data_IF_182194767455
#
_entry.id   IF_182194767455
#
_cell.length_a   1.000
_cell.length_b   1.000
_cell.length_c   1.000
_cell.angle_alpha   90.00
_cell.angle_beta   90.00
_cell.angle_gamma   90.00
#
_symmetry.space_group_name_H-M   'P 1'
#
loop_
_entity.id
_entity.type
_entity.pdbx_description
1 polymer ?
#
# COMPACT_ATOMS: atom_id res chain seq x y z
N UNK A 1 16.91 12.02 18.74
CA UNK A 1 15.87 11.91 17.55
C UNK A 1 14.92 13.03 17.05
N UNK A 2 14.78 13.10 15.73
CA UNK A 2 14.37 14.09 15.34
C UNK A 2 12.72 14.13 15.99
N UNK A 3 12.33 15.11 16.44
CA UNK A 3 10.79 15.17 16.73
C UNK A 3 10.20 14.61 15.21
N UNK A 4 8.57 14.16 15.92
CA UNK A 4 7.84 13.49 15.19
C UNK A 4 6.96 14.69 14.70
N UNK A 5 6.88 14.77 13.16
CA UNK A 5 5.51 15.91 12.88
C UNK A 5 4.48 15.85 13.12
N UNK A 6 4.08 17.18 13.17
CA UNK A 6 2.94 17.88 13.92
C UNK A 6 1.71 17.09 12.34
N UNK A 7 1.31 16.00 13.16
CA UNK A 7 0.38 15.63 12.58
C UNK A 7 -1.14 16.48 11.94
N UNK A 8 -1.87 16.48 10.89
CA UNK A 8 -3.06 17.05 11.21
C UNK A 8 -4.29 16.32 11.77
N UNK A 9 -5.56 16.77 11.56
CA UNK A 9 -5.96 15.90 13.22
C UNK A 9 -6.73 14.67 12.31
N UNK A 10 -7.00 13.69 12.45
CA UNK A 10 -7.35 12.68 11.74
C UNK A 10 -8.99 12.34 10.88
N UNK A 11 -9.79 13.24 12.02
CA UNK A 11 -10.96 13.68 11.39
C UNK A 11 -10.83 14.56 9.95
N UNK A 12 -10.13 15.64 9.83
CA UNK A 12 -9.93 16.29 8.46
C UNK A 12 -9.13 16.19 8.39
N UNK A 13 -7.73 15.32 7.89
CA UNK A 13 -6.62 15.44 7.61
C UNK A 13 -6.95 14.82 5.74
N UNK A 14 -6.29 15.48 4.97
CA UNK A 14 -6.88 15.68 3.49
C UNK A 14 -5.58 14.41 3.05
N UNK A 15 -4.71 14.23 3.92
CA UNK A 15 -3.85 13.14 3.21
C UNK A 15 -3.63 12.08 4.69
N UNK A 16 -3.88 10.74 4.14
CA UNK A 16 -3.96 9.82 5.18
C UNK A 16 -3.88 8.39 4.68
N UNK A 17 -3.70 7.50 5.07
CA UNK A 17 -3.62 5.98 4.38
C UNK A 17 -5.04 5.63 3.53
N UNK A 18 -5.31 5.42 2.85
CA UNK A 18 -6.20 5.31 1.32
C UNK A 18 -6.64 6.49 0.80
N UNK A 19 -5.73 7.43 0.53
CA UNK A 19 -6.26 8.11 -0.28
C UNK A 19 -5.51 7.60 -1.60
N UNK A 20 -6.09 8.46 -2.66
CA UNK A 20 -5.62 7.72 -4.26
C UNK A 20 -4.49 8.25 -4.47
N UNK A 21 -3.69 7.82 -4.99
CA UNK A 21 -2.39 7.85 -5.70
C UNK A 21 -2.60 8.15 -7.25
N UNK A 22 -1.53 8.59 -8.35
CA UNK A 22 -1.79 8.79 -9.39
C UNK A 22 -0.79 8.76 -10.00
N UNK A 23 0.30 7.65 -10.25
CA UNK A 23 1.18 7.70 -10.90
C UNK A 23 1.27 7.37 -12.83
N UNK A 24 1.55 8.63 -13.39
CA UNK A 24 1.49 8.56 -15.13
C UNK A 24 -0.06 8.07 -15.70
N UNK A 25 -0.99 8.31 -14.56
CA UNK A 25 -2.38 7.97 -14.81
C UNK A 25 -2.77 6.84 -14.28
N UNK A 26 -2.13 5.87 -13.60
CA UNK A 26 -2.14 4.94 -12.76
C UNK A 26 -2.61 5.25 -11.72
N UNK A 27 -4.13 4.77 -11.46
CA UNK A 27 -4.61 5.29 -10.03
C UNK A 27 -4.44 3.65 -8.56
N UNK A 28 -4.03 4.07 -7.89
CA UNK A 28 -3.91 3.31 -6.58
C UNK A 28 -4.37 3.89 -5.55
N UNK A 29 -4.20 3.21 -4.27
CA UNK A 29 -4.35 3.28 -3.00
C UNK A 29 -3.26 3.33 -2.00
N UNK A 30 -3.42 4.59 -1.82
CA UNK A 30 -1.73 4.69 -0.31
C UNK A 30 -2.45 3.68 0.73
N UNK A 31 -0.91 3.18 1.09
CA UNK A 31 -0.77 2.43 2.56
C UNK A 31 -0.55 3.23 3.85
N UNK A 32 0.31 3.28 4.01
CA UNK A 32 1.17 3.76 5.52
C UNK A 32 1.92 4.89 5.10
N UNK A 33 1.63 5.44 6.36
CA UNK A 33 3.26 6.92 6.35
C UNK A 33 3.95 6.75 7.33
N UNK A 34 5.14 6.82 6.46
CA UNK A 34 6.47 6.76 7.13
C UNK A 34 7.26 8.46 6.99
N UNK A 35 7.77 8.26 8.09
CA UNK A 35 9.03 9.33 8.68
C UNK A 35 10.00 8.51 8.37
N UNK A 36 11.56 9.50 8.15
CA UNK A 36 13.00 9.35 8.24
C UNK A 36 13.59 9.47 9.42
N UNK A 37 14.61 9.65 9.85
CA UNK A 37 15.22 10.24 10.77
C UNK A 37 15.31 12.15 10.85
N UNK A 38 15.13 12.51 9.65
CA UNK A 38 15.56 13.75 9.51
C UNK A 38 13.59 14.70 9.35
N UNK A 39 12.66 13.79 9.98
CA UNK A 39 11.25 14.46 9.80
C UNK A 39 10.63 14.50 8.44
N UNK A 40 11.22 13.74 7.12
CA UNK A 40 10.71 13.49 5.64
C UNK A 40 9.38 12.77 5.82
N UNK A 41 8.63 13.50 5.76
CA UNK A 41 7.08 12.08 5.24
C UNK A 41 7.19 11.45 3.87
N UNK A 42 6.75 10.21 4.02
CA UNK A 42 6.47 9.22 2.33
C UNK A 42 5.34 8.96 2.52
N UNK A 43 4.46 8.37 1.44
CA UNK A 43 3.16 7.89 1.57
C UNK A 43 3.79 6.73 0.71
N UNK A 44 3.18 5.41 1.19
CA UNK A 44 3.57 4.32 0.45
C UNK A 44 2.57 4.34 -0.47
N UNK A 45 2.86 3.23 -1.54
CA UNK A 45 1.95 2.46 -2.18
C UNK A 45 2.36 1.40 -2.59
N UNK A 46 1.95 0.31 -3.83
CA UNK A 46 2.40 -0.94 -4.39
C UNK A 46 3.31 -0.26 -5.62
N UNK A 47 4.48 -1.02 -5.18
CA UNK A 47 5.10 -1.05 -6.75
C UNK A 47 4.91 -0.95 -8.23
N UNK A 48 4.12 -2.00 -8.15
CA UNK A 48 3.23 -1.93 -9.65
C UNK A 48 2.71 -0.70 -9.94
N UNK A 49 2.03 -0.04 -8.95
CA UNK A 49 1.09 1.61 -9.39
C UNK A 49 2.04 2.19 -10.03
N UNK A 50 3.37 1.97 -10.23
CA UNK A 50 4.59 2.41 -11.67
C UNK A 50 4.56 1.53 -12.82
N UNK A 51 4.17 0.29 -12.32
CA UNK A 51 4.25 -0.30 -13.46
C UNK A 51 3.82 0.10 -14.73
N UNK A 52 4.90 -0.14 -15.94
CA UNK A 52 4.48 0.00 -17.44
C UNK A 52 4.22 -1.03 -18.41
N UNK A 53 4.13 -2.39 -17.70
CA UNK A 53 4.08 -3.45 -18.42
C UNK A 53 2.36 -3.90 -18.46
N UNK A 54 2.01 -4.79 -18.66
CA UNK A 54 0.83 -5.43 -18.32
C UNK A 54 0.66 -5.64 -17.40
N UNK A 55 -1.14 -5.45 -17.01
CA UNK A 55 -1.80 -5.57 -15.47
C UNK A 55 -1.51 -7.30 -14.83
N UNK A 56 -1.03 -7.32 -15.89
CA UNK A 56 -1.27 -9.14 -14.99
C UNK A 56 0.68 -9.57 -14.46
N UNK A 57 1.40 -8.15 -15.05
CA UNK A 57 2.88 -9.03 -14.65
C UNK A 57 2.87 -8.43 -13.28
N UNK A 58 3.24 -9.40 -11.70
CA UNK A 58 4.05 -9.08 -11.05
C UNK A 58 4.67 -9.81 -9.87
N UNK A 59 5.92 -10.42 -11.05
CA UNK A 59 7.20 -10.50 -10.82
C UNK A 59 7.81 -9.55 -10.72
N UNK A 60 8.65 -8.91 -9.80
CA UNK A 60 9.20 -7.63 -9.65
C UNK A 60 10.62 -7.49 -10.25
N UNK A 61 11.34 -8.90 -10.35
CA UNK A 61 12.77 -9.03 -10.68
C UNK A 61 12.50 -8.83 -12.32
N UNK A 62 11.14 -8.72 -12.69
CA UNK A 62 11.12 -8.95 -14.69
C UNK A 62 10.34 -7.66 -15.21
N UNK A 63 8.99 -7.48 -14.10
CA UNK A 63 8.37 -6.45 -14.55
C UNK A 63 9.02 -5.07 -14.97
N UNK A 64 8.26 -4.07 -15.71
CA UNK A 64 9.25 -2.46 -15.92
C UNK A 64 8.27 -2.04 -15.18
N UNK A 65 8.70 -0.83 -14.84
CA UNK A 65 8.63 0.20 -14.10
C UNK A 65 8.90 1.76 -14.32
N UNK A 66 8.14 2.57 -14.19
CA UNK A 66 8.71 4.02 -14.08
C UNK A 66 10.08 4.14 -12.85
N UNK A 67 10.87 5.01 -13.46
CA UNK A 67 11.95 5.26 -12.65
C UNK A 67 11.23 5.87 -11.46
N UNK A 68 12.33 5.58 -10.60
CA UNK A 68 12.44 6.81 -9.20
C UNK A 68 12.57 8.07 -10.22
N UNK A 69 12.35 9.31 -9.15
CA UNK A 69 11.95 10.74 -9.72
C UNK A 69 10.71 11.52 -10.51
N UNK A 70 10.04 10.43 -10.99
CA UNK A 70 8.59 9.97 -11.26
C UNK A 70 7.33 11.28 -10.35
N UNK A 71 7.04 11.88 -10.97
CA UNK A 71 6.25 13.03 -9.84
C UNK A 71 4.78 11.77 -10.15
N UNK A 72 4.44 12.01 -8.56
CA UNK A 72 2.81 11.52 -8.10
C UNK A 72 1.98 12.44 -7.15
N UNK A 73 0.86 12.30 -8.73
CA UNK A 73 -0.23 13.15 -8.13
C UNK A 73 -0.88 12.30 -6.49
N UNK A 74 -1.23 12.97 -5.21
CA UNK A 74 -1.84 12.67 -3.94
C UNK A 74 -3.11 13.32 -4.36
N UNK A 75 -4.30 12.88 -3.91
CA UNK A 75 -5.06 13.47 -3.35
C UNK A 75 -5.49 13.97 -2.03
N UNK A 76 -5.46 15.19 -2.08
CA UNK A 76 -5.98 16.02 -0.98
C UNK A 76 -4.20 17.10 -0.96
N UNK A 77 -3.24 16.55 -1.86
CA UNK A 77 -1.79 17.23 -1.87
C UNK A 77 -2.41 18.47 -2.56
N UNK A 78 -1.65 19.71 -2.39
CA UNK A 78 -1.23 20.48 -3.55
C UNK A 78 -0.30 20.45 -4.59
N UNK A 79 0.58 20.06 -3.69
CA UNK A 79 1.67 20.05 -4.77
C UNK A 79 2.42 18.42 -5.21
N UNK A 80 1.50 17.09 -4.23
CA UNK A 80 2.16 16.46 -4.69
C UNK A 80 3.20 15.87 -3.76
N UNK A 81 3.85 14.11 -4.38
CA UNK A 81 4.99 13.77 -3.87
C UNK A 81 5.79 12.90 -5.25
N UNK A 82 6.91 12.52 -5.12
CA UNK A 82 8.04 12.11 -6.12
C UNK A 82 8.26 10.50 -5.70
N UNK A 83 8.47 9.99 -6.32
CA UNK A 83 8.45 8.42 -6.59
C UNK A 83 10.02 8.04 -5.81
N UNK A 84 10.36 7.77 -4.88
CA UNK A 84 12.04 8.29 -4.55
C UNK A 84 12.34 6.49 -4.08
N UNK A 85 11.21 5.49 -3.63
CA UNK A 85 11.47 3.96 -3.82
C UNK A 85 11.36 3.16 -4.58
N UNK A 86 11.23 2.32 -5.07
CA UNK A 86 10.62 1.04 -6.04
C UNK A 86 11.07 -0.18 -5.41
N UNK A 87 10.29 -1.50 -5.00
CA UNK A 87 11.45 -2.50 -4.70
C UNK A 87 11.46 -3.52 -5.54
N UNK A 88 10.57 -3.45 -6.90
CA UNK A 88 10.76 -3.82 -8.21
C UNK A 88 12.35 -3.04 -8.79
N UNK A 89 12.16 -1.92 -8.64
CA UNK A 89 13.83 -1.37 -9.43
C UNK A 89 14.80 -1.89 -8.45
N UNK A 90 14.42 -1.99 -7.25
CA UNK A 90 15.32 -2.34 -6.45
C UNK A 90 15.94 -3.69 -6.39
N UNK A 91 15.13 -4.86 -6.40
CA UNK A 91 15.47 -6.30 -6.90
C UNK A 91 16.17 -6.34 -8.04
N UNK A 92 15.70 -5.82 -9.05
CA UNK A 92 16.21 -5.82 -10.61
C UNK A 92 17.94 -5.14 -10.31
N UNK A 93 17.89 -4.02 -9.83
CA UNK A 93 19.62 -3.69 -9.64
C UNK A 93 20.78 -4.46 -8.61
N UNK A 94 19.76 -4.90 -7.74
CA UNK A 94 20.24 -5.79 -6.95
C UNK A 94 20.66 -7.59 -7.43
N UNK A 95 19.59 -8.00 -8.53
CA UNK A 95 19.86 -9.03 -9.51
C UNK A 95 19.59 -10.09 -8.22
N UNK A 96 17.96 -9.83 -7.40
CA UNK A 96 17.70 -10.14 -6.25
C UNK A 96 17.61 -12.36 -6.36
N UNK A 97 17.94 -12.99 -6.40
CA UNK A 97 18.00 -14.54 -6.38
C UNK A 97 16.37 -15.55 -5.95
N UNK A 98 15.99 -14.21 -4.64
CA UNK A 98 14.81 -15.24 -4.51
C UNK A 98 13.40 -14.90 -5.14
N UNK A 99 12.68 -16.35 -5.45
CA UNK A 99 11.58 -16.22 -6.26
C UNK A 99 10.92 -15.71 -5.39
N UNK A 100 10.54 -15.95 -3.84
CA UNK A 100 9.47 -15.62 -3.61
C UNK A 100 9.61 -14.08 -3.16
N UNK A 101 11.03 -13.29 -3.22
CA UNK A 101 10.90 -11.89 -2.63
C UNK A 101 10.70 -11.27 -4.20
N UNK A 102 11.22 -12.12 -5.22
CA UNK A 102 10.81 -11.36 -6.75
C UNK A 102 9.00 -11.65 -6.50
N UNK A 103 8.10 -12.45 -6.66
CA UNK A 103 6.45 -12.23 -6.48
C UNK A 103 6.63 -11.77 -5.98
N UNK A 104 6.26 -11.53 -4.61
CA UNK A 104 5.68 -10.96 -3.33
C UNK A 104 5.89 -9.49 -3.03
N UNK A 105 7.21 -8.78 -2.89
CA UNK A 105 7.99 -7.71 -2.60
C UNK A 105 6.85 -6.35 -3.55
N UNK A 106 6.23 -6.11 -3.24
CA UNK A 106 5.38 -4.87 -3.53
C UNK A 106 5.35 -3.57 -3.03
N UNK A 107 6.08 -3.13 -2.84
CA UNK A 107 6.41 -1.60 -2.03
C UNK A 107 7.17 -0.22 -2.64
N UNK A 108 6.51 0.44 -2.70
CA UNK A 108 6.95 1.86 -3.53
C UNK A 108 6.93 2.83 -2.41
N UNK A 109 7.44 4.10 -2.43
CA UNK A 109 7.50 5.15 -1.22
C UNK A 109 7.20 5.76 -1.84
N UNK A 110 6.54 7.36 -1.89
CA UNK A 110 6.50 8.69 -2.21
C UNK A 110 6.72 9.73 -1.48
N UNK A 111 7.47 10.80 -1.62
CA UNK A 111 8.38 11.14 -0.76
C UNK A 111 7.27 12.74 -1.05
N UNK A 112 6.39 13.06 -0.24
CA UNK A 112 5.69 14.46 -0.25
C UNK A 112 6.31 15.02 0.04
N UNK A 113 5.81 16.26 -1.20
CA UNK A 113 5.78 17.83 -0.61
C UNK A 113 6.34 18.50 0.75
N UNK A 114 7.58 19.27 0.89
CA UNK A 114 7.45 19.52 2.76
C UNK A 114 5.79 20.41 2.33
N UNK A 115 5.25 21.19 1.80
CA UNK A 115 4.55 21.77 1.86
C UNK A 115 3.21 21.33 2.01
N UNK A 116 3.04 19.86 1.74
CA UNK A 116 1.48 19.05 2.21
C UNK A 116 1.95 17.97 3.35
N UNK A 117 3.47 18.39 3.76
CA UNK A 117 3.65 17.68 5.57
C UNK A 117 2.54 17.67 6.50
N UNK A 118 2.08 18.85 6.50
CA UNK A 118 1.39 19.33 7.67
C UNK A 118 -0.16 19.21 7.26
N UNK A 119 -0.11 18.26 5.97
CA UNK A 119 -1.70 18.05 5.70
C UNK A 119 -1.95 16.48 5.80
N UNK A 120 -1.34 16.07 6.77
CA UNK A 120 -0.98 14.53 6.81
C UNK A 120 -1.78 13.69 7.94
N UNK A 121 -1.98 12.79 8.44
CA UNK A 121 -2.40 11.83 9.63
C UNK A 121 -2.30 10.52 8.85
N UNK A 122 -1.48 9.90 9.82
CA UNK A 122 -1.09 8.09 9.85
C UNK A 122 -2.02 7.00 9.76
N UNK A 123 -3.25 7.92 10.61
CA UNK A 123 -4.36 6.60 10.25
C UNK A 123 -4.97 6.70 9.60
N UNK A 124 -5.05 4.63 9.62
CA UNK A 124 -6.06 4.76 8.35
C UNK A 124 -7.53 4.91 9.25
N UNK A 125 -8.60 5.26 8.25
CA UNK A 125 -10.21 5.72 8.17
C UNK A 125 -10.46 4.39 8.74
N UNK A 126 -11.64 5.01 9.71
CA UNK A 126 -12.59 3.91 10.46
C UNK A 126 -11.83 2.99 11.19
N UNK A 127 -10.62 2.64 11.39
CA UNK A 127 -10.02 1.71 11.72
C UNK A 127 -8.75 1.95 12.98
N UNK A 128 -7.96 3.44 11.91
CA UNK A 128 -6.99 3.95 13.30
C UNK A 128 -5.52 3.08 12.57
N UNK A 129 -4.81 3.18 13.50
CA UNK A 129 -3.27 2.47 13.41
C UNK A 129 -2.86 3.33 12.16
N UNK A 130 -1.68 2.41 11.96
CA UNK A 130 -1.21 1.30 12.48
C UNK A 130 -0.66 1.76 13.96
N UNK A 131 -0.66 0.59 15.09
CA UNK A 131 0.18 0.62 16.04
C UNK A 131 1.35 0.27 16.30
N UNK A 132 2.19 -0.35 15.33
CA UNK A 132 3.37 -0.63 14.89
C UNK A 132 3.15 -1.93 13.54
N UNK A 133 4.13 -2.39 13.29
CA UNK A 133 4.89 -3.44 12.80
C UNK A 133 4.13 -5.09 13.40
N UNK A 134 3.13 -5.48 12.56
CA UNK A 134 2.62 -7.04 12.87
C UNK A 134 4.05 -8.18 12.74
N UNK A 135 3.35 -9.19 13.13
CA UNK A 135 4.55 -10.59 12.64
C UNK A 135 3.45 -11.52 11.75
N UNK A 136 3.60 -12.35 11.58
CA UNK A 136 3.13 -13.55 10.99
C UNK A 136 1.37 -13.97 11.05
N UNK A 137 0.75 -13.93 10.27
CA UNK A 137 -0.88 -14.51 10.43
C UNK A 137 -0.97 -15.76 10.53
N UNK A 138 -2.01 -16.00 11.02
CA UNK A 138 -2.90 -17.25 11.08
C UNK A 138 -4.06 -17.48 10.48
N UNK A 139 -4.26 -18.57 9.59
CA UNK A 139 -5.23 -18.63 8.71
C UNK A 139 -6.84 -18.11 10.39
N UNK A 140 -7.50 -17.61 9.70
CA UNK A 140 -8.71 -17.23 9.97
C UNK A 140 -8.31 -15.97 10.99
N UNK A 141 -7.06 -15.17 10.78
CA UNK A 141 -6.88 -14.16 11.67
C UNK A 141 -7.85 -12.93 11.06
N UNK A 142 -8.07 -11.98 11.88
CA UNK A 142 -9.01 -11.17 11.31
C UNK A 142 -7.99 -9.93 10.62
N UNK A 143 -8.55 -8.89 9.58
CA UNK A 143 -7.81 -8.05 9.02
C UNK A 143 -8.80 -7.04 8.36
N UNK A 144 -8.20 -5.69 8.39
CA UNK A 144 -9.00 -4.32 7.98
C UNK A 144 -8.13 -3.70 7.16
N UNK A 145 -8.98 -3.15 6.63
CA UNK A 145 -8.28 -2.24 5.23
C UNK A 145 -9.41 -0.98 4.52
N UNK A 146 -8.53 -0.05 4.21
CA UNK A 146 -9.21 1.05 2.84
C UNK A 146 -8.71 1.27 2.25
N UNK A 147 -9.51 0.87 1.49
CA UNK A 147 -9.18 1.17 -0.60
C UNK A 147 -9.97 2.22 -1.00
N UNK A 148 -9.34 2.43 -2.18
CA UNK A 148 -10.49 4.09 -2.41
C UNK A 148 -9.92 3.68 -4.24
N UNK A 149 -10.70 3.17 -4.94
CA UNK A 149 -11.07 2.66 -6.03
C UNK A 149 -11.65 3.53 -7.17
N UNK A 150 -11.13 4.55 -7.79
CA UNK A 150 -11.86 5.28 -8.85
C UNK A 150 -13.11 4.71 -8.99
N UNK A 151 -13.54 2.94 -9.63
CA UNK A 151 -14.42 2.11 -10.13
C UNK A 151 -15.59 1.98 -8.94
N UNK A 152 -15.28 2.58 -7.95
CA UNK A 152 -16.65 2.94 -6.73
C UNK A 152 -17.37 4.20 -6.94
N UNK A 153 -16.98 4.67 -7.97
CA UNK A 153 -18.37 6.22 -7.82
C UNK A 153 -17.39 7.07 -6.90
N UNK A 154 -16.53 7.50 -5.74
CA UNK A 154 -17.02 7.43 -4.95
C UNK A 154 -18.03 7.70 -3.93
N UNK A 155 -18.31 6.36 -3.93
CA UNK A 155 -19.24 5.51 -2.56
C UNK A 155 -18.24 4.76 -1.73
N UNK A 156 -18.36 6.06 -0.76
CA UNK A 156 -16.98 5.97 0.60
C UNK A 156 -17.13 4.41 1.78
N UNK A 157 -18.51 3.91 1.48
CA UNK A 157 -19.16 3.17 2.19
C UNK A 157 -18.52 1.80 1.76
N UNK A 158 -17.78 1.82 0.36
CA UNK A 158 -17.33 0.45 -0.15
C UNK A 158 -15.85 0.55 0.23
N UNK A 159 -15.60 1.72 0.78
CA UNK A 159 -14.08 1.75 1.02
C UNK A 159 -13.30 0.69 2.07
N UNK A 160 -14.28 0.90 3.32
CA UNK A 160 -13.57 0.16 4.45
C UNK A 160 -14.09 -1.27 4.46
N UNK A 161 -12.90 -2.86 4.64
CA UNK A 161 -12.79 -3.79 4.06
C UNK A 161 -12.56 -4.72 5.43
N UNK A 162 -13.17 -5.77 5.51
CA UNK A 162 -13.19 -6.10 7.16
C UNK A 162 -13.33 -7.94 6.39
N UNK A 163 -12.47 -8.86 6.88
CA UNK A 163 -12.16 -10.38 6.44
C UNK A 163 -11.43 -11.06 7.33
N UNK A 164 -10.93 -12.13 6.73
CA UNK A 164 -10.09 -12.81 7.50
C UNK A 164 -8.60 -13.04 6.11
N UNK A 165 -7.64 -13.66 7.16
CA UNK A 165 -6.30 -14.35 6.08
C UNK A 165 -7.32 -16.16 6.18
N UNK A 166 -6.94 -16.14 4.48
CA UNK A 166 -7.42 -17.60 3.95
C UNK A 166 -6.02 -18.37 4.01
N UNK A 167 -4.81 -18.12 3.54
CA UNK A 167 -3.81 -18.80 3.76
C UNK A 167 -2.49 -17.64 3.30
N UNK A 168 -1.37 -18.38 4.12
CA UNK A 168 -0.26 -17.79 3.87
C UNK A 168 0.91 -17.99 2.43
N UNK A 169 1.49 -17.53 1.97
CA UNK A 169 2.20 -17.94 0.91
C UNK A 169 3.71 -17.23 0.30
N UNK A 170 4.45 -17.70 -0.20
CA UNK A 170 6.02 -17.41 -0.30
C UNK A 170 6.73 -17.47 0.37
N UNK A 171 6.62 -18.65 1.52
CA UNK A 171 7.42 -18.59 2.99
C UNK A 171 7.16 -17.10 3.72
N UNK A 172 6.01 -16.71 3.95
CA UNK A 172 5.37 -15.66 4.66
C UNK A 172 5.39 -14.71 3.84
N UNK A 173 6.13 -14.11 2.72
CA UNK A 173 5.51 -13.22 1.42
C UNK A 173 4.73 -12.33 1.73
N UNK A 174 3.74 -13.02 1.42
CA UNK A 174 2.00 -13.21 1.14
C UNK A 174 1.18 -13.59 1.87
N UNK A 175 -0.26 -13.14 2.09
CA UNK A 175 -1.00 -13.07 2.28
C UNK A 175 -2.35 -13.17 1.47
N UNK A 176 -3.31 -14.67 1.20
CA UNK A 176 -4.30 -14.41 0.59
C UNK A 176 -5.22 -13.98 1.89
N UNK A 177 -5.89 -12.88 1.73
CA UNK A 177 -7.26 -12.54 2.62
C UNK A 177 -8.82 -12.46 1.79
N UNK A 178 -9.40 -12.85 2.50
CA UNK A 178 -11.47 -12.47 1.80
C UNK A 178 -11.90 -11.47 2.55
N UNK A 179 -12.01 -10.30 1.66
CA UNK A 179 -13.04 -9.31 2.67
C UNK A 179 -14.28 -9.27 1.88
N UNK A 180 -15.32 -8.67 2.99
CA UNK A 180 -16.70 -8.19 2.35
C UNK A 180 -16.57 -6.99 1.53
N UNK A 181 -15.75 -6.44 1.28
CA UNK A 181 -16.04 -5.77 -0.09
C UNK A 181 -14.71 -6.02 -0.63
N UNK A 182 -14.39 -6.80 -1.53
CA UNK A 182 -13.09 -7.32 -2.07
C UNK A 182 -11.86 -6.22 -2.32
N UNK A 183 -10.90 -6.03 -2.61
CA UNK A 183 -9.76 -4.93 -3.54
C UNK A 183 -10.70 -5.73 -4.91
N UNK A 184 -10.53 -4.27 -5.38
CA UNK A 184 -10.88 -4.09 -6.59
C UNK A 184 -9.83 -3.18 -8.35
N UNK A 185 -9.46 -3.28 -8.78
CA UNK A 185 -8.26 -2.76 -9.51
C UNK A 185 -8.60 -0.78 -9.00
N UNK A 186 -7.59 -0.34 -8.42
CA UNK A 186 -7.41 1.13 -7.89
C UNK A 186 -7.05 1.26 -6.17
N UNK A 187 -7.85 0.12 -5.87
CA UNK A 187 -7.63 -0.40 -4.27
C UNK A 187 -6.12 -0.93 -4.25
N UNK A 188 -5.24 -1.06 -4.89
CA UNK A 188 -3.99 -1.67 -4.80
C UNK A 188 -2.96 -0.66 -4.51
N UNK A 189 -1.90 -1.31 -3.41
CA UNK A 189 -1.70 -0.72 -2.62
C UNK A 189 -2.20 -0.13 -0.84
N UNK A 190 -3.62 -0.55 -0.73
CA UNK A 190 -4.06 -0.23 0.38
C UNK A 190 -3.27 -1.09 1.47
N UNK A 191 -3.49 -0.19 2.53
CA UNK A 191 -2.84 -0.69 4.32
C UNK A 191 -3.62 -2.20 4.39
N UNK A 192 -2.87 -2.57 5.13
CA UNK A 192 -3.74 -4.11 5.83
C UNK A 192 -3.40 -4.13 7.15
N UNK A 193 -4.34 -4.33 8.01
CA UNK A 193 -3.64 -4.23 9.60
C UNK A 193 -4.42 -5.30 10.33
N UNK A 194 -4.02 -5.57 11.17
CA UNK A 194 -4.55 -7.28 12.10
C UNK A 194 -5.70 -6.26 12.60
N UNK A 195 -5.90 -7.59 13.57
CA UNK A 195 -7.06 -7.27 14.94
C UNK A 195 -6.69 -6.77 16.03
N UNK A 196 -5.04 -6.36 16.03
CA UNK A 196 -4.42 -5.77 17.12
C UNK A 196 -4.35 -4.20 16.74
N UNK A 197 -4.50 -3.75 15.13
CA UNK A 197 -4.10 -2.40 14.70
C UNK A 197 -2.52 -2.33 14.36
N UNK A 198 -2.36 -3.93 14.48
CA UNK A 198 -0.84 -3.45 13.75
C UNK A 198 -0.66 -3.99 11.87
N UNK A 199 0.23 -2.87 11.37
CA UNK A 199 0.34 -2.90 9.68
C UNK A 199 1.15 -4.66 10.00
N UNK A 200 0.45 -5.55 8.34
CA UNK A 200 0.47 -6.48 8.57
C UNK A 200 1.20 -6.55 6.49
N UNK A 201 0.69 -6.33 5.62
CA UNK A 201 0.95 -5.63 4.52
C UNK A 201 0.23 -4.93 3.59
N UNK A 202 0.37 -5.02 2.38
CA UNK A 202 0.02 -3.81 1.06
C UNK A 202 -0.71 -5.01 -0.05
N UNK A 203 -2.21 -4.53 0.07
CA UNK A 203 -2.68 -5.36 -1.64
C UNK A 203 -2.10 -5.25 -2.54
N UNK A 204 -1.72 -5.79 -2.69
CA UNK A 204 -1.09 -6.41 -4.46
C UNK A 204 -1.95 -6.97 -5.62
N UNK A 205 -2.51 -8.01 -4.97
CA UNK A 205 -3.51 -8.57 -6.17
C UNK A 205 -4.67 -9.08 -5.69
N UNK A 206 -5.79 -8.93 -6.79
CA UNK A 206 -6.64 -9.47 -7.15
C UNK A 206 -6.80 -11.37 -7.83
N UNK A 207 -7.18 -11.99 -7.10
CA UNK A 207 -7.26 -13.44 -7.59
C UNK A 207 -8.72 -13.52 -8.30
N UNK A 208 -8.47 -14.26 -9.15
CA UNK A 208 -9.94 -15.06 -9.73
C UNK A 208 -10.25 -16.48 -9.85
N UNK A 209 -8.93 -17.08 -8.89
CA UNK A 209 -9.07 -18.52 -8.94
C UNK A 209 -8.00 -19.10 -7.61
N UNK A 210 -8.06 -19.85 -6.82
CA UNK A 210 -8.97 -20.81 -6.78
C UNK A 210 -10.51 -19.95 -5.77
N UNK A 211 -9.76 -19.08 -5.36
CA UNK A 211 -11.16 -17.91 -4.20
C UNK A 211 -11.27 -16.45 -4.98
N UNK A 212 -12.13 -16.68 -6.32
CA UNK A 212 -12.81 -15.50 -6.70
C UNK A 212 -12.91 -14.07 -5.87
N UNK A 213 -12.40 -13.18 -6.09
CA UNK A 213 -12.57 -12.01 -5.35
C UNK A 213 -11.45 -12.01 -4.02
N UNK A 214 -10.93 -12.78 -3.73
CA UNK A 214 -9.86 -12.75 -2.84
C UNK A 214 -8.44 -11.64 -3.32
N UNK A 215 -7.58 -11.33 -2.15
CA UNK A 215 -6.50 -10.47 -2.66
C UNK A 215 -5.37 -11.08 -2.17
N UNK A 216 -4.50 -10.76 -2.54
CA UNK A 216 -3.18 -11.13 -2.64
C UNK A 216 -2.75 -9.60 -1.62
N UNK A 217 -1.38 -9.70 -0.22
CA UNK A 217 -1.38 -8.88 0.21
C UNK A 217 0.14 -8.99 0.87
N UNK A 218 0.47 -8.44 0.31
CA UNK A 218 2.39 -8.61 0.50
C UNK A 218 2.59 -7.81 1.88
N UNK A 219 3.54 -8.64 2.41
CA UNK A 219 4.23 -8.34 3.87
C UNK A 219 5.17 -7.30 4.17
N UNK A 220 4.40 -6.41 5.20
CA UNK A 220 5.46 -5.39 5.42
C UNK A 220 6.32 -4.97 6.20
N UNK A 221 6.87 -6.46 6.36
CA UNK A 221 8.21 -6.40 7.75
C UNK A 221 8.59 -7.06 7.26
N UNK A 222 9.04 -7.51 6.39
CA UNK A 222 10.21 -8.16 5.06
C UNK A 222 10.99 -7.14 4.14
#
# INVERSE_FOLDING_TARGET
AAAEPAWAPAASAPIHPGVQTFTDGAQCTSNFVFTDSQGVVYLGQAAHCSGTGSSTDTDGCTSASLPTGTPVQVTGADKGGTLVYNSWLTMQARHEPDPDTCAYNDLALIRLDPADAAKVNPSIPVFGGPAGVGGPSATGAKVYSYGNSELRGGITQLSPKRGLVVQTEGNGWSRTVYTLTPGIPGDSGSAFIDGSGAAIGVLSTVAIAPLAGSNGVGDIAR
#
